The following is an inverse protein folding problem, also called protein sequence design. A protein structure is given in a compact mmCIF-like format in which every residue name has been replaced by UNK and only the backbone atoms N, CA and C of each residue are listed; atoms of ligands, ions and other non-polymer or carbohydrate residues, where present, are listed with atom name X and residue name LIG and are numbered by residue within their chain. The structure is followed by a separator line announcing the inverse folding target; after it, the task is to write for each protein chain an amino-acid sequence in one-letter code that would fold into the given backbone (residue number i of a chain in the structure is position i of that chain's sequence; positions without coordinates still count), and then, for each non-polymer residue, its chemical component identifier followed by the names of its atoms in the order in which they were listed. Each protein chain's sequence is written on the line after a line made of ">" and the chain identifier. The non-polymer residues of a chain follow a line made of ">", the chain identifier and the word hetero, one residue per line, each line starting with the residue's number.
data_IF_726149205678
#
_entry.id   IF_726149205678
#
_cell.length_a   1.000
_cell.length_b   1.000
_cell.length_c   1.000
_cell.angle_alpha   90.00
_cell.angle_beta   90.00
_cell.angle_gamma   90.00
#
_symmetry.space_group_name_H-M   'P 1'
#
loop_
_entity.id
_entity.type
_entity.pdbx_description
1 polymer ?
#
# COMPACT_ATOMS: atom_id res chain seq x y z
N UNK A 1 -4.62 -33.57 -60.52
CA UNK A 1 -3.18 -33.42 -61.35
C UNK A 1 -2.52 -32.02 -60.66
N UNK A 2 -1.30 -32.12 -59.49
CA UNK A 2 -0.64 -31.59 -59.68
C UNK A 2 0.02 -31.83 -58.10
N UNK A 3 0.80 -32.46 -57.80
CA UNK A 3 1.76 -33.13 -56.51
C UNK A 3 2.89 -32.07 -56.18
N UNK A 4 2.59 -30.97 -55.08
CA UNK A 4 3.55 -31.07 -54.69
C UNK A 4 4.44 -31.33 -53.52
N UNK A 5 5.88 -31.72 -53.97
CA UNK A 5 6.54 -32.58 -53.20
C UNK A 5 6.98 -31.65 -51.79
N UNK A 6 7.29 -32.16 -50.66
CA UNK A 6 7.48 -31.77 -49.43
C UNK A 6 9.06 -32.35 -49.18
N UNK A 7 10.06 -31.28 -49.59
CA UNK A 7 11.70 -31.56 -48.88
C UNK A 7 11.82 -31.30 -47.17
N UNK A 8 12.44 -32.15 -46.97
CA UNK A 8 12.86 -32.01 -45.43
C UNK A 8 13.72 -31.09 -45.02
N UNK A 9 13.67 -29.97 -43.68
CA UNK A 9 14.69 -29.27 -43.55
C UNK A 9 15.90 -29.77 -42.44
N UNK A 10 16.84 -29.57 -43.19
CA UNK A 10 18.18 -30.22 -42.87
C UNK A 10 18.35 -29.19 -41.44
N UNK A 11 18.26 -29.78 -39.95
CA UNK A 11 18.76 -29.59 -38.77
C UNK A 11 20.00 -29.38 -38.29
N UNK A 12 20.93 -28.43 -38.49
CA UNK A 12 22.07 -28.07 -37.85
C UNK A 12 22.14 -28.12 -36.54
N UNK A 13 23.10 -28.88 -35.36
CA UNK A 13 23.16 -28.59 -34.39
C UNK A 13 24.35 -27.49 -33.94
N UNK A 14 24.20 -26.76 -32.92
CA UNK A 14 24.95 -25.71 -32.61
C UNK A 14 26.53 -26.11 -32.27
N UNK A 15 27.34 -25.24 -32.15
CA UNK A 15 28.95 -25.24 -31.48
C UNK A 15 29.19 -26.17 -29.94
N UNK A 16 29.67 -26.65 -29.85
CA UNK A 16 30.22 -27.35 -28.26
C UNK A 16 30.73 -26.00 -28.76
N UNK A 17 31.03 -25.20 -27.25
CA UNK A 17 31.79 -24.38 -25.61
C UNK A 17 32.24 -25.51 -25.03
N UNK A 18 33.95 -25.36 -25.68
CA UNK A 18 34.98 -25.86 -24.80
C UNK A 18 35.19 -25.10 -23.36
N UNK A 19 35.23 -25.93 -22.76
CA UNK A 19 34.99 -25.87 -21.23
C UNK A 19 36.88 -25.22 -21.23
N UNK A 20 37.25 -24.02 -20.68
CA UNK A 20 38.28 -23.30 -20.22
C UNK A 20 38.20 -23.64 -18.99
N UNK A 21 39.68 -24.48 -18.40
CA UNK A 21 39.83 -24.55 -16.75
C UNK A 21 40.40 -23.11 -16.34
N UNK A 22 39.81 -22.65 -15.58
CA UNK A 22 39.87 -21.08 -14.74
C UNK A 22 40.66 -22.15 -13.14
N UNK A 23 41.97 -22.10 -12.97
CA UNK A 23 42.86 -22.62 -11.97
C UNK A 23 42.42 -21.36 -11.04
N UNK A 24 41.74 -21.55 -10.13
CA UNK A 24 41.50 -21.34 -8.58
C UNK A 24 42.58 -20.31 -7.58
N UNK A 25 42.09 -19.24 -7.63
CA UNK A 25 42.29 -17.77 -6.64
C UNK A 25 41.16 -17.98 -5.40
N UNK A 26 41.88 -18.23 -4.29
CA UNK A 26 41.26 -17.77 -3.13
C UNK A 26 40.81 -17.03 -2.67
N UNK A 27 39.28 -16.41 -2.38
CA UNK A 27 38.74 -16.12 -2.36
C UNK A 27 38.78 -15.81 -0.58
N UNK A 28 39.95 -15.25 -0.13
CA UNK A 28 39.84 -14.23 1.37
C UNK A 28 38.35 -13.82 1.93
N UNK A 29 38.32 -14.71 3.24
CA UNK A 29 37.08 -14.06 4.12
C UNK A 29 37.01 -12.26 4.14
N UNK A 30 36.01 -11.87 3.91
CA UNK A 30 35.78 -11.10 3.78
C UNK A 30 35.04 -10.92 5.23
N UNK A 31 35.56 -10.33 6.44
CA UNK A 31 35.03 -10.60 7.78
C UNK A 31 34.59 -9.31 8.18
N UNK A 32 33.17 -9.05 8.32
CA UNK A 32 32.53 -7.35 8.94
C UNK A 32 33.40 -7.26 10.21
N UNK A 33 34.08 -6.25 9.97
CA UNK A 33 34.41 -5.10 10.74
C UNK A 33 33.26 -4.53 11.53
N UNK A 34 32.98 -5.11 12.47
CA UNK A 34 31.82 -3.90 13.52
C UNK A 34 33.01 -3.09 14.00
N UNK A 35 33.49 -1.94 13.50
CA UNK A 35 33.69 -0.40 14.08
C UNK A 35 32.69 -0.29 15.62
N UNK A 36 33.73 -0.99 16.47
CA UNK A 36 33.40 -0.78 17.82
C UNK A 36 34.47 0.19 18.07
N UNK A 37 33.66 1.76 18.18
CA UNK A 37 34.03 2.60 18.68
C UNK A 37 35.09 2.84 20.12
N UNK A 38 36.13 2.36 20.87
CA UNK A 38 36.24 2.14 22.08
C UNK A 38 36.75 3.50 22.76
N UNK A 39 35.72 4.37 22.82
CA UNK A 39 36.21 5.23 24.17
C UNK A 39 36.83 4.94 25.07
N UNK A 40 38.14 5.19 24.56
CA UNK A 40 39.75 5.17 25.92
C UNK A 40 39.14 6.34 26.82
N UNK A 41 38.76 5.88 27.94
CA UNK A 41 38.63 6.56 29.32
C UNK A 41 40.03 6.97 29.68
N UNK A 42 40.87 8.06 29.51
CA UNK A 42 41.98 8.35 30.63
C UNK A 42 41.55 8.92 31.54
N UNK A 43 41.69 8.80 33.14
CA UNK A 43 41.65 9.10 33.90
C UNK A 43 42.88 10.12 33.89
N UNK A 44 43.32 11.13 34.07
CA UNK A 44 44.51 12.11 34.26
C UNK A 44 43.77 13.57 35.94
N UNK A 45 43.99 12.80 36.95
CA UNK A 45 44.06 13.77 37.98
C UNK A 45 44.58 14.87 37.78
N UNK A 46 43.55 16.02 38.54
CA UNK A 46 43.97 17.04 39.09
C UNK A 46 43.95 18.54 38.47
N UNK A 47 43.19 19.24 39.18
CA UNK A 47 42.63 20.59 39.17
C UNK A 47 41.80 21.20 39.57
N UNK A 48 40.79 21.71 40.43
CA UNK A 48 39.82 22.63 41.10
C UNK A 48 40.01 24.23 40.39
N UNK A 49 39.03 24.32 39.38
CA UNK A 49 38.84 25.59 39.14
C UNK A 49 37.28 25.55 38.47
N UNK A 50 36.26 25.80 39.16
CA UNK A 50 34.97 27.22 38.86
C UNK A 50 34.31 26.73 37.82
N UNK A 51 32.90 26.71 38.48
CA UNK A 51 31.61 26.91 37.16
C UNK A 51 31.51 27.12 36.06
N UNK A 52 31.19 25.85 35.09
CA UNK A 52 30.90 26.13 33.83
C UNK A 52 29.80 25.07 34.11
N UNK A 53 28.14 25.88 34.06
CA UNK A 53 26.88 25.94 33.63
C UNK A 53 26.91 25.09 33.14
N UNK A 54 26.90 23.38 32.62
CA UNK A 54 26.62 22.76 31.76
C UNK A 54 25.21 22.94 30.94
N UNK A 55 25.24 23.55 30.17
CA UNK A 55 23.96 23.59 29.50
C UNK A 55 23.35 22.19 29.40
N UNK A 56 22.21 22.08 28.86
CA UNK A 56 21.77 20.70 28.73
C UNK A 56 22.25 20.48 27.88
N UNK A 57 22.39 19.54 27.36
CA UNK A 57 22.89 18.54 25.92
C UNK A 57 20.91 18.48 26.08
N UNK A 58 20.44 19.23 24.94
CA UNK A 58 19.40 18.62 24.13
C UNK A 58 19.29 17.69 23.25
N UNK A 59 19.44 16.51 23.99
CA UNK A 59 19.18 15.41 22.95
C UNK A 59 18.07 15.56 22.10
N UNK A 60 17.79 16.18 20.87
CA UNK A 60 16.80 16.23 20.23
C UNK A 60 16.69 14.47 20.11
N UNK A 61 16.14 13.77 20.44
CA UNK A 61 15.80 12.58 20.24
C UNK A 61 14.95 12.66 18.54
N UNK A 62 15.88 12.14 17.99
CA UNK A 62 15.52 12.43 16.50
C UNK A 62 14.22 11.71 16.08
N UNK A 63 13.14 12.00 16.59
CA UNK A 63 11.69 11.80 16.37
C UNK A 63 11.60 11.21 14.59
N UNK A 64 11.66 9.92 14.61
CA UNK A 64 11.79 9.32 13.25
C UNK A 64 10.32 9.78 12.53
N UNK A 65 9.75 10.86 12.03
CA UNK A 65 8.94 11.20 11.13
C UNK A 65 8.23 10.26 10.28
N UNK A 66 7.10 9.61 10.75
CA UNK A 66 6.26 8.67 9.53
C UNK A 66 6.31 9.52 7.89
N UNK A 67 7.02 9.17 7.18
CA UNK A 67 6.68 9.52 5.44
C UNK A 67 5.50 8.29 4.81
N UNK A 68 4.40 8.88 4.56
CA UNK A 68 3.93 7.77 3.53
C UNK A 68 4.05 7.99 2.27
N UNK A 69 3.85 6.98 1.17
CA UNK A 69 3.78 7.58 -0.27
C UNK A 69 2.16 6.54 -0.43
N UNK A 70 1.09 7.67 -1.17
CA UNK A 70 -0.16 7.35 -1.75
C UNK A 70 -0.24 7.46 -2.87
N UNK A 71 -0.33 6.02 -3.27
CA UNK A 71 -0.91 5.60 -4.42
C UNK A 71 -2.23 5.87 -4.96
N UNK A 72 -2.43 6.75 -5.93
CA UNK A 72 -3.88 7.50 -6.29
C UNK A 72 -4.73 8.54 -5.40
N UNK A 73 -3.60 9.45 -4.29
CA UNK A 73 -4.42 10.06 -3.09
C UNK A 73 -5.04 11.32 -3.53
N UNK A 74 -5.16 11.57 -5.12
CA UNK A 74 -6.10 12.26 -5.48
C UNK A 74 -7.31 11.65 -6.10
N UNK A 75 -7.46 10.41 -5.61
CA UNK A 75 -8.66 9.91 -5.70
C UNK A 75 -9.71 9.79 -4.46
N UNK A 76 -10.91 9.23 -4.27
CA UNK A 76 -11.59 9.13 -3.23
C UNK A 76 -11.57 9.15 -1.92
N UNK A 77 -10.57 7.76 -2.02
CA UNK A 77 -10.45 6.87 -0.85
C UNK A 77 -9.05 7.89 -0.49
N UNK A 78 -8.25 7.68 -1.49
CA UNK A 78 -6.61 8.01 -1.03
C UNK A 78 -6.55 9.53 -0.68
N UNK A 79 -7.25 10.61 -1.48
CA UNK A 79 -7.54 12.26 -0.47
C UNK A 79 -7.93 12.17 1.04
N UNK A 80 -9.32 10.92 1.38
CA UNK A 80 -9.25 10.64 2.72
C UNK A 80 -8.19 10.25 3.41
N UNK A 81 -7.18 9.68 3.03
CA UNK A 81 -5.98 9.01 3.58
C UNK A 81 -4.89 9.94 3.70
N UNK A 82 -5.04 11.12 2.53
CA UNK A 82 -4.13 12.45 2.49
C UNK A 82 -4.49 12.69 4.09
N UNK A 83 -5.50 12.87 3.62
CA UNK A 83 -5.77 14.03 4.77
C UNK A 83 -5.64 13.63 6.17
N UNK A 84 -6.51 12.47 6.30
CA UNK A 84 -6.02 12.07 7.61
C UNK A 84 -4.69 11.44 8.10
N UNK A 85 -3.76 11.16 7.46
CA UNK A 85 -2.61 11.37 7.45
C UNK A 85 -1.54 12.37 7.78
N UNK A 86 -2.18 13.85 6.95
CA UNK A 86 -1.71 14.85 7.45
C UNK A 86 -2.41 15.47 9.01
N UNK A 87 -3.12 15.08 8.98
CA UNK A 87 -3.81 15.35 10.39
C UNK A 87 -3.39 14.90 11.60
N UNK A 88 -2.73 13.96 11.44
CA UNK A 88 -1.79 13.21 12.65
C UNK A 88 -0.39 12.97 12.24
N UNK A 89 -0.10 14.39 11.59
CA UNK A 89 1.14 14.67 11.58
C UNK A 89 2.38 13.79 10.62
N UNK A 90 1.79 13.24 9.91
CA UNK A 90 3.04 12.10 9.21
C UNK A 90 2.59 12.72 7.70
N UNK A 91 4.03 12.81 7.21
CA UNK A 91 4.69 13.40 5.77
C UNK A 91 3.83 12.80 4.97
N UNK A 92 3.43 12.99 3.64
CA UNK A 92 2.37 12.52 2.94
C UNK A 92 3.10 12.79 1.20
N UNK A 93 3.59 12.11 0.62
CA UNK A 93 3.68 11.82 -0.86
C UNK A 93 2.66 10.95 -1.54
N UNK A 94 2.04 11.67 -3.23
CA UNK A 94 1.10 11.20 -3.55
C UNK A 94 1.46 11.13 -5.32
N UNK A 95 1.21 9.78 -5.26
CA UNK A 95 1.36 9.50 -6.86
C UNK A 95 0.30 8.86 -7.71
N UNK A 96 -0.18 10.07 -8.64
CA UNK A 96 -1.52 10.27 -9.54
C UNK A 96 -1.33 10.43 -10.47
N UNK A 97 -2.20 9.73 -11.85
CA UNK A 97 -2.14 10.62 -12.83
C UNK A 97 -2.32 11.53 -12.76
N UNK A 98 -3.09 12.84 -12.34
CA UNK A 98 -3.91 13.79 -12.20
C UNK A 98 -2.55 14.73 -11.49
N UNK A 99 -1.77 14.31 -10.58
CA UNK A 99 -1.24 14.69 -9.60
C UNK A 99 -2.20 15.91 -8.40
N UNK A 100 -1.78 17.03 -8.24
CA UNK A 100 -2.91 17.81 -6.85
C UNK A 100 -4.13 17.65 -7.36
N UNK A 101 -4.95 17.61 -6.76
CA UNK A 101 -6.16 17.92 -6.43
C UNK A 101 -6.67 19.43 -7.07
N UNK A 102 -7.63 19.74 -7.76
CA UNK A 102 -7.94 21.00 -7.99
C UNK A 102 -8.92 21.68 -6.66
N UNK A 103 -9.32 21.19 -5.95
CA UNK A 103 -10.31 21.67 -5.23
C UNK A 103 -9.28 22.08 -3.61
N UNK A 104 -9.57 23.37 -3.31
CA UNK A 104 -9.00 24.10 -2.00
C UNK A 104 -8.98 23.12 -0.68
N UNK A 105 -8.13 22.98 0.43
CA UNK A 105 -7.90 22.01 1.21
C UNK A 105 -6.65 22.68 1.94
N UNK A 106 -6.70 23.24 3.45
CA UNK A 106 -4.92 23.35 3.95
C UNK A 106 -4.41 21.92 3.96
N UNK A 107 -4.77 21.65 4.16
CA UNK A 107 -4.14 19.98 3.62
C UNK A 107 -3.66 19.33 2.69
N UNK A 108 -4.20 20.24 1.25
CA UNK A 108 -3.80 19.74 0.23
C UNK A 108 -1.84 20.23 -0.28
N UNK A 109 -2.37 21.46 0.46
CA UNK A 109 -1.08 22.15 0.55
C UNK A 109 -0.02 21.57 1.29
N UNK A 110 0.20 20.73 2.27
CA UNK A 110 1.35 19.67 3.11
C UNK A 110 1.61 18.38 2.30
N UNK A 111 1.19 18.01 1.37
CA UNK A 111 0.97 17.07 0.22
C UNK A 111 2.14 17.07 -0.67
N UNK A 112 3.03 16.21 -0.81
CA UNK A 112 3.87 16.62 -1.95
C UNK A 112 3.21 15.64 -3.13
N UNK A 113 2.61 16.53 -3.67
CA UNK A 113 1.91 15.85 -5.18
C UNK A 113 2.84 15.23 -6.54
N UNK A 114 2.92 14.30 -6.87
CA UNK A 114 4.25 13.32 -7.79
C UNK A 114 2.76 13.19 -9.11
N UNK A 115 2.46 14.20 -9.94
CA UNK A 115 1.81 13.48 -11.15
C UNK A 115 2.51 12.02 -11.95
N UNK A 116 1.98 11.52 -12.52
CA UNK A 116 2.59 10.11 -13.08
C UNK A 116 1.72 8.95 -12.99
N UNK A 117 2.22 7.97 -13.67
CA UNK A 117 1.77 6.46 -13.91
C UNK A 117 2.78 5.48 -13.12
N UNK A 118 1.96 4.94 -12.55
CA UNK A 118 2.70 3.78 -11.43
C UNK A 118 3.77 2.89 -12.38
N UNK A 119 3.07 2.50 -13.83
CA UNK A 119 4.09 1.81 -14.83
C UNK A 119 4.93 2.55 -14.80
N UNK A 120 5.60 3.85 -15.18
CA UNK A 120 6.50 4.67 -15.59
C UNK A 120 7.18 5.08 -14.11
N UNK A 121 6.66 5.59 -13.18
CA UNK A 121 6.97 6.28 -11.90
C UNK A 121 8.48 6.25 -11.43
N UNK A 122 9.48 7.18 -11.28
CA UNK A 122 10.61 7.47 -11.01
C UNK A 122 10.12 7.23 -9.61
N UNK A 123 10.37 5.66 -9.48
CA UNK A 123 10.34 5.29 -7.82
C UNK A 123 11.83 5.68 -6.78
N UNK A 124 12.29 6.25 -7.52
CA UNK A 124 13.87 6.93 -6.12
C UNK A 124 13.27 8.11 -5.96
N UNK A 125 12.78 8.77 -6.79
CA UNK A 125 11.69 10.05 -6.13
C UNK A 125 10.52 9.97 -5.06
N UNK A 126 10.14 9.20 -5.61
CA UNK A 126 8.43 8.62 -5.23
C UNK A 126 8.47 8.00 -3.79
N UNK A 127 9.56 7.42 -3.48
CA UNK A 127 9.88 6.31 -2.37
C UNK A 127 11.11 6.44 -1.13
N UNK A 128 11.72 7.29 -1.83
CA UNK A 128 13.07 7.88 -0.82
C UNK A 128 12.25 8.55 0.66
N UNK A 129 13.01 7.82 1.69
CA UNK A 129 12.76 8.19 2.83
C UNK A 129 10.90 7.83 3.10
N UNK A 130 10.31 6.84 2.74
CA UNK A 130 9.31 5.98 2.90
C UNK A 130 9.69 4.77 4.19
N UNK A 131 8.57 4.89 4.67
CA UNK A 131 8.41 4.15 5.88
C UNK A 131 6.75 3.30 5.59
N UNK A 132 6.55 3.58 5.02
CA UNK A 132 5.09 2.91 4.07
C UNK A 132 4.54 2.95 2.85
N UNK A 133 4.16 2.62 1.99
CA UNK A 133 3.22 2.86 1.07
C UNK A 133 1.65 2.22 1.22
N UNK A 134 0.94 3.00 0.51
CA UNK A 134 -0.74 2.62 0.72
C UNK A 134 -1.35 3.20 -0.69
N UNK A 135 -1.43 1.53 -1.11
CA UNK A 135 -1.88 1.90 -2.62
C UNK A 135 -3.70 2.02 -2.68
N UNK A 136 -3.77 2.63 -3.40
CA UNK A 136 -5.49 2.77 -3.44
C UNK A 136 -5.86 2.89 -4.74
N UNK A 137 -5.09 2.33 -5.96
CA UNK A 137 -4.96 2.00 -7.21
C UNK A 137 -6.01 1.02 -7.27
N UNK A 138 -7.20 1.50 -8.45
CA UNK A 138 -8.03 0.81 -8.66
C UNK A 138 -8.90 1.33 -9.95
N UNK A 139 -10.09 0.80 -10.65
CA UNK A 139 -10.55 1.34 -11.33
C UNK A 139 -11.85 0.16 -12.11
N UNK A 140 -12.59 0.93 -12.89
CA UNK A 140 -13.54 0.11 -13.66
C UNK A 140 -13.48 0.29 -14.99
N UNK A 141 -13.93 -0.59 -16.09
CA UNK A 141 -13.49 -0.25 -17.20
C UNK A 141 -13.26 -1.70 -18.22
N UNK A 142 -12.88 -2.18 -19.32
CA UNK A 142 -12.73 -2.94 -20.08
C UNK A 142 -12.05 -4.53 -18.94
N UNK A 143 -12.52 -5.55 -19.12
CA UNK A 143 -11.74 -6.78 -18.11
C UNK A 143 -10.42 -6.41 -18.12
N UNK A 144 -9.81 -6.11 -19.63
CA UNK A 144 -8.76 -6.29 -19.62
C UNK A 144 -7.85 -5.15 -18.98
N UNK A 145 -8.73 -3.57 -18.72
CA UNK A 145 -8.23 -1.97 -18.78
C UNK A 145 -8.41 -2.97 -16.58
N UNK A 146 -9.49 -3.33 -16.58
CA UNK A 146 -9.37 -3.40 -14.73
C UNK A 146 -8.56 -4.91 -14.22
N UNK A 147 -8.29 -5.41 -14.89
CA UNK A 147 -6.55 -6.40 -14.65
C UNK A 147 -5.71 -5.79 -14.75
N UNK A 148 -5.47 -4.76 -15.42
CA UNK A 148 -3.92 -3.92 -15.40
C UNK A 148 -4.35 -2.64 -14.67
N UNK A 149 -4.84 -2.49 -14.28
CA UNK A 149 -5.09 -1.31 -12.60
C UNK A 149 -5.41 -2.19 -11.95
N UNK A 150 -6.61 -2.78 -11.29
CA UNK A 150 -6.62 -3.73 -9.99
C UNK A 150 -5.49 -4.62 -9.67
N UNK A 151 -4.86 -5.24 -10.87
CA UNK A 151 -3.88 -6.42 -10.64
C UNK A 151 -2.56 -5.66 -10.83
N UNK A 152 -2.07 -5.36 -12.37
CA UNK A 152 -0.89 -5.34 -12.57
C UNK A 152 -0.10 -3.63 -11.99
N UNK A 153 -0.78 -2.58 -11.76
CA UNK A 153 -0.52 -1.66 -11.23
C UNK A 153 0.19 -2.13 -9.72
N UNK A 154 -0.68 -2.64 -9.30
CA UNK A 154 -0.52 -2.79 -7.70
C UNK A 154 0.86 -4.16 -7.31
N UNK A 155 0.64 -4.73 -8.87
CA UNK A 155 2.22 -5.71 -8.46
C UNK A 155 3.64 -4.97 -8.46
N UNK A 156 3.28 -4.12 -9.79
CA UNK A 156 4.17 -3.32 -9.98
C UNK A 156 4.63 -2.18 -8.52
N UNK A 157 3.76 -1.51 -7.80
CA UNK A 157 4.28 -1.22 -6.65
C UNK A 157 4.64 -1.88 -5.38
N UNK A 158 4.08 -2.72 -5.63
CA UNK A 158 4.28 -3.95 -4.36
C UNK A 158 6.03 -3.97 -4.58
N UNK A 159 6.27 -4.52 -6.02
CA UNK A 159 7.56 -4.58 -6.09
C UNK A 159 8.81 -3.45 -6.25
N UNK A 160 8.09 -2.41 -6.64
CA UNK A 160 9.10 -1.21 -6.23
C UNK A 160 9.55 -1.13 -4.76
N UNK A 161 8.64 -1.13 -4.12
CA UNK A 161 8.82 -1.31 -2.51
C UNK A 161 9.19 -1.53 -1.72
N UNK A 162 9.26 -2.83 -2.25
CA UNK A 162 9.86 -3.87 -1.80
C UNK A 162 11.50 -3.78 -2.24
N UNK A 163 11.59 -3.57 -3.67
CA UNK A 163 13.41 -3.43 -4.03
C UNK A 163 13.84 -2.08 -3.42
N UNK A 164 12.92 -0.95 -2.50
CA UNK A 164 13.41 -0.02 -2.07
C UNK A 164 13.18 -0.17 -0.50
N UNK A 165 13.32 -1.53 -0.35
CA UNK A 165 13.12 -2.01 0.87
C UNK A 165 12.30 -1.06 2.27
N UNK A 166 11.21 -1.20 1.67
CA UNK A 166 9.98 -0.08 2.59
C UNK A 166 9.34 -1.02 3.29
N UNK A 167 9.40 -1.12 4.84
CA UNK A 167 9.07 -1.85 5.38
C UNK A 167 7.75 -2.15 5.90
N UNK A 168 6.61 -1.53 4.97
CA UNK A 168 5.10 -1.40 5.35
C UNK A 168 4.32 -1.29 4.00
N UNK A 169 3.65 -2.38 3.11
CA UNK A 169 2.35 -1.83 2.98
C UNK A 169 1.35 -2.49 2.67
N UNK A 170 0.13 -0.98 2.26
CA UNK A 170 -1.32 -1.44 2.71
C UNK A 170 -1.88 -1.17 1.83
N UNK A 171 -2.38 -2.23 1.07
CA UNK A 171 -3.52 -2.35 0.10
C UNK A 171 -4.95 -1.96 0.67
N UNK A 172 -6.03 -1.26 -0.12
CA UNK A 172 -7.40 -1.21 -0.43
C UNK A 172 -7.61 -2.33 -1.66
N UNK A 173 -7.93 -3.15 -0.75
CA UNK A 173 -8.50 -4.64 -1.82
C UNK A 173 -10.71 -4.41 -1.98
N UNK A 174 -10.99 -5.01 -1.86
CA UNK A 174 -12.32 -5.41 -1.90
C UNK A 174 -12.88 -6.81 -1.24
N UNK A 175 -14.11 -6.97 -0.47
CA UNK A 175 -15.12 -7.32 -0.07
C UNK A 175 -14.96 -8.77 -0.50
N UNK A 176 -14.75 -9.68 0.29
CA UNK A 176 -15.10 -10.99 -0.28
C UNK A 176 -16.75 -11.26 -0.42
N UNK A 177 -17.19 -10.80 -1.48
CA UNK A 177 -18.59 -11.35 -1.90
C UNK A 177 -18.38 -12.88 -2.41
N UNK A 178 -19.93 -13.14 -1.97
CA UNK A 178 -20.51 -14.33 -2.13
C UNK A 178 -20.77 -14.44 -3.69
N UNK A 179 -20.55 -13.74 -4.37
CA UNK A 179 -21.26 -13.93 -6.15
C UNK A 179 -20.85 -14.98 -7.11
N UNK A 180 -21.85 -15.24 -7.65
CA UNK A 180 -21.68 -16.21 -8.68
C UNK A 180 -20.30 -15.98 -9.63
N UNK A 181 -19.79 -17.19 -9.90
CA UNK A 181 -18.48 -17.37 -10.67
C UNK A 181 -18.13 -16.60 -11.85
N UNK A 182 -18.82 -16.32 -12.89
CA UNK A 182 -18.96 -15.38 -13.32
C UNK A 182 -17.98 -13.70 -13.25
N UNK A 183 -18.83 -13.43 -12.50
CA UNK A 183 -18.54 -12.15 -11.65
C UNK A 183 -17.35 -11.86 -10.65
N UNK A 184 -16.97 -13.01 -10.35
CA UNK A 184 -15.77 -13.34 -9.72
C UNK A 184 -14.70 -13.50 -10.54
N UNK A 185 -14.80 -14.24 -11.69
CA UNK A 185 -13.98 -14.18 -12.83
C UNK A 185 -13.42 -12.34 -13.39
N UNK A 186 -14.16 -11.51 -13.05
CA UNK A 186 -13.97 -10.06 -13.72
C UNK A 186 -12.81 -9.75 -13.47
N UNK A 187 -11.80 -9.09 -14.66
CA UNK A 187 -10.95 -8.41 -14.26
C UNK A 187 -10.58 -7.54 -13.00
N UNK A 188 -11.92 -7.03 -12.16
CA UNK A 188 -11.76 -6.33 -11.29
C UNK A 188 -11.62 -7.05 -9.94
N UNK A 189 -12.00 -8.50 -9.51
CA UNK A 189 -11.93 -9.22 -8.45
C UNK A 189 -10.60 -9.85 -8.97
N UNK A 190 -10.12 -10.39 -9.92
CA UNK A 190 -8.95 -11.51 -10.88
C UNK A 190 -8.19 -10.19 -10.43
N UNK A 191 -7.99 -8.98 -10.91
CA UNK A 191 -6.83 -8.06 -10.46
C UNK A 191 -6.87 -7.73 -8.86
N UNK A 192 -7.95 -7.44 -7.87
CA UNK A 192 -7.44 -7.03 -6.93
C UNK A 192 -6.93 -8.42 -5.97
N UNK A 193 -7.81 -9.73 -6.49
CA UNK A 193 -6.81 -11.11 -6.08
C UNK A 193 -5.44 -11.55 -6.34
N UNK A 194 -5.20 -10.82 -7.30
CA UNK A 194 -4.28 -11.04 -7.77
C UNK A 194 -2.67 -9.60 -6.96
N UNK A 195 -3.22 -8.60 -6.62
CA UNK A 195 -2.69 -8.02 -5.51
C UNK A 195 -2.53 -7.94 -4.53
N UNK A 196 -3.66 -8.61 -3.95
CA UNK A 196 -3.78 -9.23 -2.43
C UNK A 196 -2.53 -10.48 -2.52
N UNK A 197 -2.32 -11.09 -3.31
CA UNK A 197 -1.46 -12.71 -2.80
C UNK A 197 0.09 -11.69 -3.04
N UNK A 198 0.32 -10.66 -4.18
CA UNK A 198 1.68 -10.09 -4.17
C UNK A 198 2.07 -9.17 -3.25
N UNK A 199 1.05 -8.73 -2.13
CA UNK A 199 1.26 -7.89 -1.11
C UNK A 199 1.41 -9.30 0.61
N UNK A 200 0.65 -10.12 1.09
CA UNK A 200 0.85 -11.35 1.50
C UNK A 200 2.43 -11.83 1.27
N UNK A 201 2.59 -12.39 0.26
CA UNK A 201 3.76 -12.75 -0.60
C UNK A 201 4.98 -12.25 -0.15
N UNK A 202 5.46 -10.72 -0.40
CA UNK A 202 6.41 -10.02 0.03
C UNK A 202 6.51 -9.20 1.35
N UNK A 203 5.00 -9.21 1.72
CA UNK A 203 4.98 -8.36 3.36
C UNK A 203 4.18 -9.28 3.82
N UNK A 204 5.35 -10.81 3.99
CA UNK A 204 4.27 -11.94 4.99
C UNK A 204 3.95 -10.91 6.45
N UNK A 205 4.75 -10.50 6.94
CA UNK A 205 4.63 -10.11 8.79
C UNK A 205 4.77 -8.23 8.83
N UNK A 206 4.16 -7.76 7.44
CA UNK A 206 4.30 -6.26 7.33
C UNK A 206 2.73 -5.76 6.46
N UNK A 207 2.40 -6.57 5.76
CA UNK A 207 1.51 -6.38 4.54
C UNK A 207 -0.12 -5.93 5.33
N UNK A 208 -0.42 -5.19 4.49
CA UNK A 208 -2.01 -4.61 5.24
C UNK A 208 -3.11 -4.89 4.38
N UNK A 209 -3.48 -5.79 3.70
CA UNK A 209 -4.90 -5.48 3.27
C UNK A 209 -6.28 -5.40 3.59
N UNK A 210 -7.07 -4.56 3.41
CA UNK A 210 -7.91 -3.90 3.41
C UNK A 210 -9.02 -4.16 2.80
N UNK A 211 -10.23 -4.93 2.94
CA UNK A 211 -11.29 -5.60 2.34
C UNK A 211 -12.63 -4.83 2.51
N UNK A 212 -12.89 -3.30 2.56
CA UNK A 212 -14.09 -2.73 2.34
C UNK A 212 -14.90 -3.31 1.36
N UNK A 213 -16.31 -2.99 1.98
CA UNK A 213 -17.23 -3.09 0.80
C UNK A 213 -17.54 -1.52 0.52
N UNK A 214 -18.98 -1.12 -0.64
CA UNK A 214 -19.10 -0.22 -0.51
C UNK A 214 -19.07 0.92 0.57
N UNK A 215 -17.89 1.78 -0.28
CA UNK A 215 -17.01 3.07 0.75
C UNK A 215 -18.04 4.37 0.29
N UNK A 216 -18.61 4.66 1.57
CA UNK A 216 -19.71 5.85 1.36
C UNK A 216 -18.92 7.01 1.99
N UNK A 217 -19.18 8.37 1.48
CA UNK A 217 -18.63 9.67 2.25
C UNK A 217 -18.57 10.93 1.26
N UNK A 218 -18.28 11.34 1.25
CA UNK A 218 -18.34 12.99 0.54
C UNK A 218 -17.44 12.80 -0.98
N UNK A 219 -17.82 12.28 -2.13
CA UNK A 219 -16.80 12.40 -3.37
C UNK A 219 -16.94 14.15 -3.99
N UNK A 220 -15.85 14.32 -4.07
CA UNK A 220 -15.62 15.21 -4.84
C UNK A 220 -14.89 15.04 -6.18
N UNK A 221 -15.84 15.10 -7.20
CA UNK A 221 -15.62 15.01 -8.86
C UNK A 221 -15.97 16.47 -9.60
N UNK A 222 -14.97 17.14 -10.34
CA UNK A 222 -15.10 18.21 -11.27
C UNK A 222 -15.74 19.14 -10.50
N UNK A 223 -14.87 19.49 -8.93
CA UNK A 223 -15.58 20.93 -8.25
C UNK A 223 -16.97 20.52 -7.85
N UNK A 224 -17.71 19.59 -7.94
CA UNK A 224 -19.04 18.80 -7.44
C UNK A 224 -18.91 18.11 -5.99
N UNK A 225 -19.39 18.33 -5.27
CA UNK A 225 -19.47 17.31 -3.96
C UNK A 225 -20.69 16.33 -4.06
N UNK A 226 -20.56 14.74 -4.38
CA UNK A 226 -21.43 13.80 -4.13
C UNK A 226 -21.74 13.64 -2.93
N UNK A 227 -22.53 13.69 -2.12
CA UNK A 227 -23.11 13.23 -1.14
C UNK A 227 -23.35 11.64 -0.91
N UNK A 228 -22.46 10.73 -1.28
CA UNK A 228 -22.88 9.20 -1.12
C UNK A 228 -22.92 8.79 0.18
N UNK A 229 -22.91 9.79 1.11
CA UNK A 229 -23.06 9.78 2.45
C UNK A 229 -24.85 9.94 2.95
N UNK A 230 -25.34 10.05 2.64
CA UNK A 230 -27.13 10.72 2.11
C UNK A 230 -27.67 9.16 2.25
N UNK A 231 -27.13 8.31 1.03
CA UNK A 231 -27.74 6.99 1.02
C UNK A 231 -26.70 5.93 2.26
N UNK A 232 -25.22 6.34 2.32
CA UNK A 232 -24.13 5.29 2.82
C UNK A 232 -24.78 5.17 4.52
N UNK A 233 -24.83 6.33 5.24
CA UNK A 233 -25.00 6.52 6.78
C UNK A 233 -26.23 5.79 7.30
N UNK A 234 -27.80 5.83 6.44
CA UNK A 234 -28.92 5.54 6.89
C UNK A 234 -28.29 3.61 6.31
N UNK A 235 -28.24 3.58 5.43
CA UNK A 235 -27.89 1.46 4.85
C UNK A 235 -27.08 0.86 5.65
N UNK A 236 -26.29 1.78 5.93
CA UNK A 236 -24.75 1.44 7.07
C UNK A 236 -25.75 1.09 8.62
N UNK A 237 -26.50 2.49 9.19
CA UNK A 237 -27.30 2.19 10.42
C UNK A 237 -28.20 0.65 10.56
N UNK A 238 -28.91 0.59 9.29
CA UNK A 238 -30.15 -0.46 9.28
C UNK A 238 -29.33 -2.00 9.10
N UNK A 239 -28.09 -2.02 8.31
CA UNK A 239 -27.29 -3.14 8.23
C UNK A 239 -27.52 -3.64 9.19
N UNK A 240 -26.34 -2.21 10.28
CA UNK A 240 -25.58 -3.18 11.35
C UNK A 240 -27.34 -3.27 12.16
N UNK A 241 -27.98 -2.69 12.50
CA UNK A 241 -28.64 -3.03 13.46
C UNK A 241 -30.20 -4.29 13.20
N UNK A 242 -30.06 -4.49 12.00
CA UNK A 242 -30.60 -5.60 11.19
C UNK A 242 -29.64 -6.64 11.32
N UNK A 243 -28.22 -7.26 11.90
CA UNK A 243 -27.66 -7.99 11.41
C UNK A 243 -27.93 -9.41 11.72
N UNK A 244 -28.68 -9.84 13.23
CA UNK A 244 -28.90 -11.19 13.70
C UNK A 244 -29.93 -11.65 12.53
N UNK A 245 -31.14 -10.63 11.73
CA UNK A 245 -32.10 -11.07 11.25
C UNK A 245 -31.31 -11.47 10.11
N UNK A 246 -30.32 -10.66 9.48
CA UNK A 246 -29.63 -10.86 7.97
C UNK A 246 -28.60 -11.88 7.88
N UNK A 247 -28.64 -13.03 9.06
CA UNK A 247 -27.54 -13.43 8.65
C UNK A 247 -28.02 -15.06 8.39
N UNK A 248 -29.07 -15.46 7.93
CA UNK A 248 -29.66 -16.43 7.34
C UNK A 248 -29.85 -16.42 6.33
N UNK A 249 -29.96 -15.03 5.51
CA UNK A 249 -29.95 -14.95 4.10
C UNK A 249 -28.52 -14.37 3.27
N UNK A 250 -27.44 -14.58 3.94
CA UNK A 250 -26.08 -14.22 3.74
C UNK A 250 -26.19 -15.47 3.07
N UNK A 251 -26.44 -16.79 3.60
CA UNK A 251 -25.97 -17.79 2.41
C UNK A 251 -26.45 -17.99 0.67
N UNK A 252 -26.91 -16.70 0.95
CA UNK A 252 -27.63 -16.63 -0.48
C UNK A 252 -26.61 -16.30 -1.48
N UNK A 253 -26.52 -16.79 -2.89
CA UNK A 253 -26.06 -16.02 -3.91
C UNK A 253 -25.81 -14.49 -3.68
N UNK A 254 -24.94 -13.70 -4.38
CA UNK A 254 -24.82 -12.11 -4.35
C UNK A 254 -25.91 -11.81 -3.04
N UNK A 255 -26.33 -12.73 -1.63
CA UNK A 255 -26.93 -11.59 -1.01
C UNK A 255 -25.62 -10.58 -0.39
N UNK A 256 -24.15 -10.75 -0.26
CA UNK A 256 -23.69 -9.78 0.41
C UNK A 256 -23.49 -8.36 -0.30
N UNK A 257 -23.81 -8.12 -1.05
CA UNK A 257 -23.82 -7.61 -1.85
C UNK A 257 -24.98 -6.48 -1.67
N UNK A 258 -26.11 -6.34 -1.26
CA UNK A 258 -26.92 -5.88 -0.49
C UNK A 258 -26.67 -6.04 1.07
N UNK A 259 -26.34 -7.03 2.00
CA UNK A 259 -26.33 -7.10 3.55
C UNK A 259 -25.06 -7.00 3.86
N UNK A 260 -23.66 -6.83 3.07
CA UNK A 260 -22.26 -6.49 3.84
C UNK A 260 -22.86 -5.09 4.08
N UNK A 261 -22.53 -4.93 5.48
CA UNK A 261 -22.78 -2.70 5.58
C UNK A 261 -21.65 -2.13 5.10
N UNK A 262 -22.20 -1.00 4.53
CA UNK A 262 -21.39 0.20 3.74
C UNK A 262 -20.49 0.63 5.09
N UNK A 263 -18.95 1.18 4.34
CA UNK A 263 -18.20 1.45 5.11
C UNK A 263 -17.55 3.10 4.91
N UNK A 264 -17.65 3.88 5.83
CA UNK A 264 -17.19 5.58 5.73
C UNK A 264 -15.98 5.46 5.14
N UNK A 265 -15.57 6.32 4.17
CA UNK A 265 -14.27 6.76 3.83
C UNK A 265 -13.24 7.06 4.77
N UNK A 266 -13.39 8.10 5.70
CA UNK A 266 -12.84 8.45 6.75
C UNK A 266 -12.55 7.15 7.81
N UNK A 267 -13.36 6.28 8.15
CA UNK A 267 -13.13 5.10 8.46
C UNK A 267 -11.68 3.63 8.26
N UNK A 268 -12.15 3.79 6.70
CA UNK A 268 -11.17 3.49 5.98
C UNK A 268 -9.83 4.01 6.09
N UNK A 269 -9.95 5.25 5.86
CA UNK A 269 -8.52 6.36 6.34
C UNK A 269 -8.15 6.15 7.55
N UNK A 270 -8.90 6.26 8.76
CA UNK A 270 -8.30 5.92 9.72
C UNK A 270 -7.61 4.45 9.96
N UNK A 271 -8.65 3.85 9.64
CA UNK A 271 -8.23 1.96 9.59
C UNK A 271 -6.11 1.66 8.94
N UNK A 272 -6.41 2.86 7.93
CA UNK A 272 -4.75 2.87 7.18
C UNK A 272 -3.63 3.50 8.31
N UNK A 273 -4.25 4.72 8.52
CA UNK A 273 -3.42 5.18 9.95
C UNK A 273 -3.07 3.85 11.08
N UNK A 274 -3.82 3.23 11.64
CA UNK A 274 -3.30 2.49 12.26
C UNK A 274 -2.64 1.21 11.60
N UNK A 275 -3.04 1.13 10.35
CA UNK A 275 -1.81 0.18 9.87
C UNK A 275 -0.34 0.55 9.31
N UNK A 276 -0.55 2.08 9.40
CA UNK A 276 0.59 2.56 9.46
C UNK A 276 1.42 2.99 11.06
N UNK A 277 0.63 3.00 11.78
CA UNK A 277 1.35 2.87 13.23
C UNK A 277 1.67 1.85 14.12
N UNK A 278 0.91 0.97 13.36
CA UNK A 278 0.77 -0.19 14.63
C UNK A 278 1.58 -1.45 13.75
N UNK A 279 2.65 -1.47 14.19
CA UNK A 279 3.66 -3.06 13.59
C UNK A 279 3.09 -4.53 13.62
N UNK A 280 2.17 -4.27 14.57
CA UNK A 280 1.39 -5.82 15.45
C UNK A 280 -0.02 -5.66 14.21
N UNK A 281 -0.07 -5.03 13.63
CA UNK A 281 -1.54 -4.97 12.28
C UNK A 281 -0.61 -5.36 11.30
N UNK A 282 -1.34 -6.19 10.52
CA UNK A 282 -0.77 -6.65 9.33
C UNK A 282 -1.57 -8.46 9.41
N UNK A 283 -2.12 -8.23 7.78
CA UNK A 283 -2.52 -9.70 7.41
C UNK A 283 -3.94 -8.86 6.61
N UNK A 284 -5.07 -9.64 6.43
CA UNK A 284 -6.19 -9.38 5.71
C UNK A 284 -7.27 -8.60 7.13
N UNK A 285 -8.10 -8.01 6.22
CA UNK A 285 -9.12 -6.96 7.46
C UNK A 285 -10.90 -6.67 6.85
N UNK A 286 -11.20 -7.92 7.33
CA UNK A 286 -12.69 -7.13 7.03
C UNK A 286 -13.49 -6.18 7.13
N UNK A 287 -14.67 -6.04 6.85
CA UNK A 287 -15.49 -4.48 7.40
C UNK A 287 -15.55 -4.33 8.70
N UNK A 288 -15.59 -5.21 9.72
CA UNK A 288 -16.09 -4.76 11.31
C UNK A 288 -14.45 -4.57 11.69
N UNK A 289 -13.29 -5.27 11.15
CA UNK A 289 -11.86 -5.29 11.48
C UNK A 289 -11.65 -4.03 10.79
N UNK A 290 -12.01 -3.48 10.40
CA UNK A 290 -11.45 -1.81 9.72
C UNK A 290 -12.01 -0.82 10.43
N UNK A 291 -13.73 -1.01 10.98
CA UNK A 291 -14.63 -0.16 11.57
C UNK A 291 -13.78 -0.01 13.43
N UNK A 292 -13.28 -1.28 13.64
CA UNK A 292 -12.50 -1.87 14.98
C UNK A 292 -10.72 -0.91 15.06
N UNK A 293 -10.18 -1.08 14.13
CA UNK A 293 -8.81 -0.23 13.57
C UNK A 293 -8.91 1.02 13.53
N UNK A 294 -10.42 1.75 12.88
CA UNK A 294 -10.37 3.30 12.49
C UNK A 294 -11.11 3.54 14.17
N UNK A 295 -11.79 3.11 15.18
CA UNK A 295 -12.07 3.33 16.26
C UNK A 295 -10.76 3.62 17.55
N UNK A 296 -9.80 2.42 17.46
CA UNK A 296 -8.40 2.70 17.71
C UNK A 296 -8.13 3.46 17.33
N UNK A 297 -7.77 4.31 16.41
CA UNK A 297 -7.19 6.01 16.30
C UNK A 297 -8.02 6.99 16.31
N UNK A 298 -9.56 6.78 16.53
CA UNK A 298 -10.58 8.16 17.20
C UNK A 298 -9.99 8.63 18.47
N UNK A 299 -9.66 7.13 19.34
CA UNK A 299 -9.89 7.21 20.67
C UNK A 299 -8.72 8.02 21.33
#
# INVERSE_FOLDING_TARGET
>A
MTSFLCLPAISTPPPSLTRASFRGRSITHFQNRLCRIGVKCSYAEAGVVDDLKSAPIDVVADVKSERVVVLGGSGFVGSAICKAAVTKGIEVVSLSRSGRPTYPGSWVDQVTWIPGDVFYANWDEVLVGATAVVSTLGGFGSDEQMQRINGEANVVAVGAAKDFGIPKFILISVHDYNLPSFLLSSGYFTGKRKAESEVLSKYPNSGVVLRPGFIYGKRKVDGFEIPLDLIGKPLERILSATESFTKPLSSLPASDLLLAPPVSVDDVALAVINGITDDDFFGIFTIEQIKEAAAKVKA
#
